data_IF_826756443992
#
_entry.id   IF_826756443992
#
_cell.length_a   1.000
_cell.length_b   1.000
_cell.length_c   1.000
_cell.angle_alpha   90.00
_cell.angle_beta   90.00
_cell.angle_gamma   90.00
#
_symmetry.space_group_name_H-M   'P 1'
#
loop_
_entity.id
_entity.type
_entity.pdbx_description
1 polymer ?
#
# COMPACT_ATOMS: atom_id res chain seq x y z
N UNK A 1 4.48 -10.42 -12.59
CA UNK A 1 3.28 -10.29 -12.86
C UNK A 1 2.80 -9.38 -14.13
N UNK A 2 1.47 -9.79 -14.95
CA UNK A 2 1.29 -8.77 -15.79
C UNK A 2 1.34 -7.28 -15.63
N UNK A 3 1.79 -6.58 -16.58
CA UNK A 3 1.78 -5.00 -16.81
C UNK A 3 0.30 -4.75 -16.94
N UNK A 4 -0.16 -3.49 -15.86
CA UNK A 4 -1.84 -3.42 -16.16
C UNK A 4 -1.94 -2.33 -17.42
N UNK A 5 -2.49 -2.19 -18.18
CA UNK A 5 -2.93 -1.51 -18.93
C UNK A 5 -3.76 -0.57 -18.58
N UNK A 6 -4.21 0.79 -19.27
CA UNK A 6 -5.31 1.70 -18.28
C UNK A 6 -6.33 1.05 -18.27
N UNK A 7 -7.24 0.62 -18.99
CA UNK A 7 -8.22 0.20 -18.44
C UNK A 7 -8.67 -0.83 -17.17
N UNK A 8 -7.41 -1.31 -16.88
CA UNK A 8 -6.93 -2.25 -15.16
C UNK A 8 -6.88 -1.34 -14.63
N UNK A 9 -6.11 -0.28 -14.98
CA UNK A 9 -6.12 1.32 -13.64
C UNK A 9 -7.93 1.37 -13.03
N UNK A 10 -8.18 1.99 -14.17
CA UNK A 10 -9.41 2.87 -14.04
C UNK A 10 -10.54 1.78 -13.09
N UNK A 11 -9.84 -0.10 -13.67
CA UNK A 11 -11.20 -0.75 -12.83
C UNK A 11 -10.94 -0.75 -11.72
N UNK A 12 -9.59 -0.74 -11.31
CA UNK A 12 -8.88 -0.86 -9.84
C UNK A 12 -9.15 0.01 -9.01
N UNK A 13 -9.25 1.49 -9.43
CA UNK A 13 -9.71 2.57 -9.21
C UNK A 13 -11.43 2.57 -8.86
N UNK A 14 -12.21 2.31 -9.88
CA UNK A 14 -13.53 1.80 -9.30
C UNK A 14 -13.72 1.10 -8.07
N UNK A 15 -13.24 -0.24 -8.33
CA UNK A 15 -12.92 -1.02 -7.28
C UNK A 15 -12.71 -0.32 -5.25
N UNK A 16 -11.58 0.04 -5.69
CA UNK A 16 -11.48 1.13 -4.42
C UNK A 16 -12.29 2.20 -3.70
N UNK A 17 -13.03 2.63 -5.16
CA UNK A 17 -13.96 3.67 -4.40
C UNK A 17 -15.37 3.06 -3.55
N UNK A 18 -15.63 1.39 -4.65
CA UNK A 18 -17.23 1.12 -4.73
C UNK A 18 -16.68 0.49 -2.61
N UNK A 19 -15.21 -0.22 -2.50
CA UNK A 19 -15.04 -1.43 -1.43
C UNK A 19 -14.50 -0.50 -0.10
N UNK A 20 -13.81 0.35 -1.13
CA UNK A 20 -12.84 1.40 0.39
C UNK A 20 -13.24 2.97 0.20
N UNK A 21 -14.03 3.44 -0.23
CA UNK A 21 -14.30 4.92 -0.42
C UNK A 21 -13.35 5.70 -0.77
N UNK A 22 -12.20 5.25 -1.41
CA UNK A 22 -11.15 5.94 -1.90
C UNK A 22 -10.92 6.18 -3.49
N UNK A 23 -11.22 7.51 -4.19
CA UNK A 23 -11.97 7.15 -5.26
C UNK A 23 -10.06 7.66 -5.94
N UNK A 24 -10.23 7.43 -7.11
CA UNK A 24 -8.67 7.95 -8.10
C UNK A 24 -7.83 6.69 -7.03
N UNK A 25 -7.89 5.64 -6.78
CA UNK A 25 -6.87 4.88 -6.01
C UNK A 25 -6.29 3.61 -6.61
N UNK A 26 -4.95 3.34 -7.15
CA UNK A 26 -4.47 2.24 -8.19
C UNK A 26 -3.97 1.43 -7.44
N UNK A 27 -4.21 1.70 -5.76
CA UNK A 27 -3.34 0.22 -4.72
C UNK A 27 -2.99 0.81 -3.71
N UNK A 28 -2.78 0.05 -2.96
CA UNK A 28 -2.04 -0.03 -1.39
C UNK A 28 -0.56 -0.19 -1.41
N UNK A 29 0.73 0.74 -1.68
CA UNK A 29 1.99 -0.15 -1.63
C UNK A 29 2.43 -0.42 0.16
N UNK A 30 2.55 -1.30 0.44
CA UNK A 30 3.49 -1.73 1.58
C UNK A 30 4.37 -2.35 1.50
N UNK A 31 5.16 -2.69 2.57
CA UNK A 31 6.28 -3.70 3.02
C UNK A 31 6.12 -4.59 3.77
N UNK A 32 6.81 -6.10 3.26
CA UNK A 32 6.61 -7.01 4.45
C UNK A 32 8.05 -7.71 4.73
N UNK A 33 8.60 -7.65 5.69
CA UNK A 33 9.75 -8.35 6.08
C UNK A 33 9.43 -10.65 5.96
N UNK A 34 9.91 -10.93 5.47
CA UNK A 34 10.04 -12.10 5.18
C UNK A 34 11.56 -12.71 6.29
N UNK A 35 10.48 -13.54 7.56
CA UNK A 35 12.10 -13.58 8.18
C UNK A 35 12.63 -14.96 7.35
N UNK A 36 14.18 -14.60 7.50
CA UNK A 36 15.05 -15.88 7.52
C UNK A 36 15.77 -16.33 8.51
N UNK A 37 16.58 -17.25 8.00
CA UNK A 37 18.30 -17.29 8.77
C UNK A 37 19.47 -16.60 7.74
N UNK A 38 20.16 -15.64 9.15
CA UNK A 38 21.05 -15.46 8.84
C UNK A 38 22.13 -16.32 7.25
N UNK A 39 22.07 -15.35 6.34
CA UNK A 39 22.68 -15.59 5.22
C UNK A 39 24.15 -16.04 5.37
N UNK A 40 24.99 -16.66 5.04
CA UNK A 40 26.64 -17.13 5.14
C UNK A 40 27.30 -16.52 4.91
N UNK A 41 28.07 -15.53 5.60
CA UNK A 41 28.84 -14.22 5.05
C UNK A 41 27.90 -12.81 4.84
N UNK A 42 26.82 -13.13 5.37
CA UNK A 42 26.36 -11.50 5.01
C UNK A 42 26.15 -10.02 6.10
N UNK A 43 27.07 -10.69 7.21
CA UNK A 43 27.46 -9.56 8.27
C UNK A 43 25.57 -9.36 8.62
N UNK A 44 25.71 -8.04 9.14
CA UNK A 44 24.27 -7.48 9.49
C UNK A 44 23.30 -6.65 7.83
N UNK A 45 23.68 -7.20 7.02
CA UNK A 45 22.85 -6.84 5.75
C UNK A 45 21.28 -6.56 5.94
N UNK A 46 21.08 -8.39 6.32
CA UNK A 46 19.78 -8.78 5.86
C UNK A 46 19.19 -8.61 7.50
N UNK A 47 19.79 -7.56 8.79
CA UNK A 47 19.75 -7.58 10.24
C UNK A 47 18.70 -6.46 9.82
N UNK A 48 17.78 -6.59 10.78
CA UNK A 48 16.49 -5.35 10.89
C UNK A 48 16.73 -4.69 12.14
N UNK A 49 15.71 -3.75 12.20
CA UNK A 49 15.29 -2.90 13.56
C UNK A 49 14.81 -3.94 14.43
N UNK A 50 13.72 -4.87 13.79
CA UNK A 50 13.14 -5.97 15.25
C UNK A 50 14.42 -7.52 15.60
N UNK A 51 15.27 -6.96 15.26
CA UNK A 51 16.92 -7.69 15.67
C UNK A 51 16.82 -9.12 15.06
N UNK A 52 15.95 -9.75 13.87
CA UNK A 52 15.98 -10.76 13.27
C UNK A 52 16.65 -10.76 11.73
N UNK A 53 16.94 -11.55 11.23
CA UNK A 53 17.03 -11.32 9.74
C UNK A 53 16.29 -11.20 8.68
N UNK A 54 15.89 -10.68 7.47
CA UNK A 54 14.64 -10.34 7.01
C UNK A 54 15.20 -10.12 5.28
N UNK A 55 14.22 -10.34 4.15
CA UNK A 55 14.41 -9.98 3.36
C UNK A 55 13.10 -9.51 3.03
N UNK A 56 13.18 -8.04 2.39
CA UNK A 56 11.76 -6.88 2.17
C UNK A 56 11.04 -7.30 0.77
N UNK A 57 9.85 -7.53 1.13
CA UNK A 57 8.85 -8.01 0.13
C UNK A 57 8.02 -6.91 -0.45
N UNK A 58 8.30 -5.56 -1.12
CA UNK A 58 7.47 -4.64 -1.64
C UNK A 58 6.26 -4.86 -2.74
N UNK A 59 4.92 -4.79 -2.01
CA UNK A 59 3.96 -4.41 -2.77
C UNK A 59 3.22 -4.01 -2.90
N UNK A 60 2.64 -3.62 -4.36
CA UNK A 60 1.19 -2.33 -4.47
C UNK A 60 0.47 -3.72 -4.76
N UNK A 61 -0.92 -3.42 -3.98
CA UNK A 61 -2.10 -4.65 -3.86
C UNK A 61 -3.42 -3.96 -4.49
N UNK A 62 -4.07 -4.52 -5.06
CA UNK A 62 -5.58 -4.25 -5.59
C UNK A 62 -6.36 -3.74 -4.36
N UNK A 63 -8.06 -3.32 -4.54
CA UNK A 63 -8.76 -3.31 -3.35
C UNK A 63 -9.31 -5.17 -3.48
N UNK A 64 -9.11 -5.63 -4.18
CA UNK A 64 -9.53 -7.23 -4.03
C UNK A 64 -7.97 -8.09 -3.83
N UNK A 65 -7.11 -7.90 -2.62
CA UNK A 65 -6.45 -8.25 -2.01
C UNK A 65 -5.53 -8.84 -3.11
N UNK A 66 -5.34 -8.47 -4.82
CA UNK A 66 -4.36 -8.95 -5.55
C UNK A 66 -3.45 -8.67 -5.41
N UNK A 67 -2.21 -9.20 -5.46
CA UNK A 67 -0.46 -8.02 -5.33
C UNK A 67 -0.49 -7.77 -7.31
N UNK A 68 -0.56 -6.47 -7.80
CA UNK A 68 -0.37 -5.92 -8.81
C UNK A 68 1.00 -6.21 -9.11
N UNK A 69 1.93 -5.30 -8.09
CA UNK A 69 3.48 -5.37 -8.56
C UNK A 69 4.23 -5.78 -7.14
N UNK A 70 5.16 -6.86 -7.59
CA UNK A 70 5.99 -6.99 -6.27
C UNK A 70 7.42 -6.74 -6.28
N UNK A 71 8.09 -6.39 -5.63
CA UNK A 71 9.62 -6.02 -6.01
C UNK A 71 10.29 -6.85 -4.60
N UNK A 72 11.18 -7.87 -4.91
CA UNK A 72 11.52 -8.82 -3.96
C UNK A 72 12.93 -8.66 -3.65
N UNK A 73 13.96 -8.82 -2.57
CA UNK A 73 15.63 -9.28 -2.58
C UNK A 73 15.60 -7.66 -1.87
N UNK A 74 15.62 -6.70 -1.38
CA UNK A 74 15.79 -5.49 -0.83
C UNK A 74 16.26 -6.30 0.44
N UNK A 75 17.63 -5.61 1.04
CA UNK A 75 17.65 -6.20 2.43
C UNK A 75 17.31 -5.32 3.59
N UNK A 76 16.64 -6.07 4.73
CA UNK A 76 15.83 -5.83 5.85
C UNK A 76 16.23 -4.82 6.80
N UNK A 77 17.35 -4.15 6.48
CA UNK A 77 18.19 -2.79 6.86
C UNK A 77 17.32 -1.77 6.07
N UNK A 78 16.96 -1.70 5.15
CA UNK A 78 16.55 -0.65 4.44
C UNK A 78 14.80 -0.56 5.04
N UNK A 79 14.86 1.13 4.74
CA UNK A 79 13.47 1.26 4.84
C UNK A 79 12.16 1.07 3.66
N UNK A 80 11.29 1.47 3.78
CA UNK A 80 10.11 1.25 2.68
C UNK A 80 10.45 2.10 1.83
N UNK A 81 10.60 3.40 2.18
CA UNK A 81 10.77 4.42 1.40
C UNK A 81 12.16 4.19 0.76
N UNK A 82 13.31 3.86 1.02
CA UNK A 82 14.72 3.29 0.31
C UNK A 82 14.04 2.54 -0.16
N UNK A 83 13.48 1.83 -0.05
CA UNK A 83 13.63 -0.16 -1.12
C UNK A 83 12.58 1.01 -2.35
N UNK A 84 11.42 1.79 -2.59
CA UNK A 84 10.57 2.42 -3.44
C UNK A 84 11.44 2.86 -3.61
N UNK A 85 12.09 4.04 -3.61
CA UNK A 85 13.29 4.78 -4.38
C UNK A 85 14.18 4.07 -5.76
N UNK A 86 14.41 2.69 -5.08
CA UNK A 86 15.33 1.99 -5.88
C UNK A 86 14.33 0.85 -6.39
N UNK A 87 13.03 0.45 -6.14
CA UNK A 87 12.70 -0.65 -6.71
C UNK A 87 11.98 -0.11 -8.37
N UNK A 88 11.78 -1.44 -8.95
CA UNK A 88 11.53 -1.41 -10.82
C UNK A 88 10.35 -0.70 -10.64
N UNK A 89 9.29 -0.75 -9.43
CA UNK A 89 7.85 -0.34 -9.21
C UNK A 89 8.06 1.25 -9.24
N UNK A 90 8.83 1.85 -8.41
CA UNK A 90 9.31 3.02 -8.05
C UNK A 90 9.99 3.50 -9.18
N UNK A 91 10.93 3.69 -9.54
CA UNK A 91 11.56 3.92 -10.95
C UNK A 91 10.23 4.25 -12.51
N UNK A 92 9.45 2.84 -12.46
CA UNK A 92 8.23 2.89 -13.68
C UNK A 92 7.60 4.31 -13.11
N UNK A 93 6.79 4.28 -11.88
CA UNK A 93 6.14 5.52 -11.63
C UNK A 93 6.60 6.53 -11.62
N UNK A 94 8.31 6.90 -11.35
CA UNK A 94 8.46 8.17 -11.79
C UNK A 94 8.77 8.47 -13.02
N UNK A 95 8.72 7.39 -13.97
CA UNK A 95 9.27 7.79 -15.00
C UNK A 95 7.92 7.47 -16.09
N UNK A 96 6.96 7.58 -15.78
CA UNK A 96 5.45 7.52 -16.09
C UNK A 96 4.92 6.52 -16.83
N UNK A 97 6.12 5.06 -16.82
CA UNK A 97 5.86 3.63 -17.39
C UNK A 97 4.69 2.13 -17.52
N UNK A 98 3.96 3.21 -16.47
CA UNK A 98 2.87 2.17 -16.34
C UNK A 98 1.63 2.68 -16.78
N UNK A 99 1.52 3.46 -17.78
CA UNK A 99 0.42 3.59 -18.67
C UNK A 99 -0.75 3.99 -17.77
N UNK A 100 -0.49 4.81 -16.92
CA UNK A 100 -1.08 5.37 -15.70
C UNK A 100 -2.20 6.21 -16.50
N UNK A 101 -3.94 5.96 -15.94
CA UNK A 101 -4.63 7.03 -16.53
C UNK A 101 -4.51 8.64 -16.65
N UNK A 102 -4.93 9.62 -17.26
CA UNK A 102 -5.21 11.08 -17.02
C UNK A 102 -6.25 11.46 -15.78
N UNK A 103 -5.37 12.36 -15.58
CA UNK A 103 -6.00 13.15 -14.22
C UNK A 103 -7.93 12.76 -14.23
N UNK A 104 -8.30 12.59 -13.45
CA UNK A 104 -10.06 12.00 -13.44
C UNK A 104 -10.41 12.69 -12.30
N UNK A 105 -11.71 13.35 -12.29
CA UNK A 105 -12.27 14.25 -11.24
C UNK A 105 -12.84 13.19 -10.27
N UNK A 106 -12.71 14.01 -8.71
CA UNK A 106 -13.40 13.34 -7.82
C UNK A 106 -14.81 13.35 -8.20
N UNK A 107 -15.20 12.27 -6.98
CA UNK A 107 -16.77 12.46 -7.38
C UNK A 107 -17.26 13.30 -7.40
N UNK A 108 -18.72 13.52 -7.95
CA UNK A 108 -19.36 15.29 -7.53
C UNK A 108 -18.92 16.35 -7.90
N UNK A 109 -17.47 16.39 -8.26
CA UNK A 109 -16.82 17.64 -8.62
C UNK A 109 -16.36 17.80 -9.51
N UNK A 110 -15.42 19.15 -10.01
CA UNK A 110 -15.52 19.59 -10.94
C UNK A 110 -13.32 19.47 -10.98
N UNK A 111 -13.15 18.78 -10.11
CA UNK A 111 -11.61 19.45 -9.36
C UNK A 111 -10.77 18.00 -10.68
N UNK A 112 -10.08 18.04 -11.22
CA UNK A 112 -9.37 17.20 -11.56
C UNK A 112 -8.07 16.76 -10.69
N UNK A 113 -8.05 15.58 -10.39
CA UNK A 113 -6.71 15.15 -9.77
C UNK A 113 -6.11 13.82 -10.30
N UNK A 114 -5.02 13.62 -10.74
CA UNK A 114 -4.00 12.47 -10.87
C UNK A 114 -4.74 11.35 -9.91
N UNK A 115 -4.50 10.12 -10.63
CA UNK A 115 -4.68 9.00 -9.71
C UNK A 115 -3.60 8.78 -8.80
N UNK A 116 -3.71 8.12 -7.49
CA UNK A 116 -2.65 7.86 -6.43
C UNK A 116 -2.46 6.20 -6.25
N UNK A 117 -1.75 6.79 -5.29
CA UNK A 117 -1.11 4.95 -4.76
C UNK A 117 -1.42 5.40 -3.10
N UNK A 118 -1.67 4.74 -2.17
CA UNK A 118 -2.09 5.10 -0.73
C UNK A 118 -0.98 4.19 0.11
N UNK A 119 -0.30 4.87 0.78
CA UNK A 119 1.24 4.07 1.26
C UNK A 119 1.16 5.16 3.00
N UNK A 120 1.97 3.99 3.74
CA UNK A 120 2.19 4.61 5.17
C UNK A 120 3.31 5.73 5.14
N UNK A 121 3.46 6.12 6.72
CA UNK A 121 4.15 7.16 6.62
C UNK A 121 5.62 7.41 6.31
N UNK A 122 6.04 5.75 6.23
CA UNK A 122 7.45 5.32 5.65
C UNK A 122 7.53 5.70 4.47
N UNK A 123 6.80 5.98 3.69
CA UNK A 123 6.96 6.50 2.30
C UNK A 123 7.20 8.13 2.03
N UNK A 124 7.84 8.35 0.77
CA UNK A 124 7.29 9.72 0.67
C UNK A 124 6.71 10.41 -0.41
N UNK A 125 5.92 11.48 0.21
CA UNK A 125 4.78 12.16 0.17
C UNK A 125 5.29 12.44 -1.38
N UNK A 126 4.30 12.15 -2.53
CA UNK A 126 4.94 12.29 -4.24
C UNK A 126 3.19 13.02 -4.80
N UNK A 127 2.87 13.07 -5.98
CA UNK A 127 1.70 13.74 -6.37
C UNK A 127 1.26 12.49 -6.66
N UNK A 128 1.52 11.13 -6.71
CA UNK A 128 1.20 10.18 -7.28
C UNK A 128 0.77 8.78 -5.80
N UNK A 129 1.43 9.67 -5.10
CA UNK A 129 1.33 8.47 -3.75
C UNK A 129 1.54 9.66 -2.42
N UNK A 130 0.29 8.77 -2.04
CA UNK A 130 -0.17 9.75 -0.08
C UNK A 130 -0.04 8.84 0.56
N UNK A 131 0.70 9.78 1.38
CA UNK A 131 0.65 9.08 2.66
C UNK A 131 -0.40 9.95 4.17
N UNK A 132 -0.78 9.57 5.44
CA UNK A 132 -1.21 9.97 6.38
C UNK A 132 -0.10 11.48 6.79
N UNK A 133 -0.92 12.41 7.07
CA UNK A 133 -0.76 13.80 8.03
C UNK A 133 -0.21 12.73 9.36
N UNK A 134 1.33 13.50 9.53
CA UNK A 134 1.90 13.16 10.20
C UNK A 134 1.37 13.10 11.84
N UNK A 135 1.65 12.33 13.05
CA UNK A 135 0.75 12.54 14.15
C UNK A 135 0.95 14.21 14.87
N UNK A 136 2.38 14.81 14.82
CA UNK A 136 2.48 16.11 15.61
C UNK A 136 1.43 17.00 14.62
N UNK A 137 1.34 17.24 13.49
CA UNK A 137 0.21 18.19 12.85
C UNK A 137 -1.39 17.59 13.07
N UNK A 138 -1.90 16.54 13.36
CA UNK A 138 -3.21 16.12 13.75
C UNK A 138 -3.99 16.82 14.42
N UNK A 139 -3.35 17.03 15.40
CA UNK A 139 -3.78 16.97 16.95
C UNK A 139 -4.83 18.60 17.18
N UNK A 140 -6.17 18.41 16.90
CA UNK A 140 -7.03 19.18 17.17
C UNK A 140 -7.58 19.71 15.47
N UNK A 141 -7.41 18.74 14.60
CA UNK A 141 -7.79 19.02 13.37
C UNK A 141 -8.43 18.08 13.14
N UNK A 142 -9.70 17.50 12.81
CA UNK A 142 -10.58 16.51 12.64
C UNK A 142 -10.52 16.54 11.23
N UNK A 143 -9.90 17.60 9.92
CA UNK A 143 -10.45 16.79 8.86
C UNK A 143 -9.22 16.11 8.60
N UNK A 144 -7.79 16.74 8.66
CA UNK A 144 -6.88 15.53 9.04
C UNK A 144 -6.88 14.42 9.57
N UNK A 145 -7.67 14.27 10.46
CA UNK A 145 -7.73 12.78 11.26
C UNK A 145 -9.03 11.70 10.58
N UNK A 146 -9.91 12.87 9.76
CA UNK A 146 -10.44 11.87 8.69
C UNK A 146 -9.93 11.74 7.54
N UNK A 147 -9.06 12.22 6.99
CA UNK A 147 -7.99 12.13 5.97
C UNK A 147 -7.60 10.88 5.95
N UNK A 148 -6.63 11.18 7.28
CA UNK A 148 -5.84 9.46 7.93
C UNK A 148 -6.48 8.78 7.95
N UNK A 149 -7.84 8.42 8.58
CA UNK A 149 -8.70 7.22 8.80
C UNK A 149 -9.38 6.74 7.63
N UNK A 150 -9.35 7.51 6.85
CA UNK A 150 -10.10 7.42 5.15
C UNK A 150 -8.87 6.44 4.46
N UNK A 151 -7.69 7.32 4.23
CA UNK A 151 -6.52 6.87 3.90
C UNK A 151 -5.99 5.33 4.67
N UNK A 152 -6.01 5.26 6.13
CA UNK A 152 -5.63 3.81 6.23
C UNK A 152 -6.79 2.70 5.78
N UNK A 153 -7.75 2.89 6.02
CA UNK A 153 -9.07 2.26 5.73
C UNK A 153 -8.52 1.82 4.19
N UNK A 154 -7.82 2.44 3.23
CA UNK A 154 -7.74 1.81 1.87
C UNK A 154 -6.51 1.21 2.08
N UNK A 155 -5.36 1.80 2.96
CA UNK A 155 -4.09 0.88 3.09
C UNK A 155 -4.53 -0.49 3.62
N UNK A 156 -5.70 -0.61 4.55
CA UNK A 156 -5.36 -1.82 5.19
C UNK A 156 -5.40 -3.03 4.26
N UNK A 157 -5.52 -2.75 2.83
CA UNK A 157 -5.92 -3.96 1.70
C UNK A 157 -4.26 -4.49 1.43
N UNK A 158 -3.48 -4.01 1.24
CA UNK A 158 -2.01 -4.41 1.73
C UNK A 158 -1.70 -5.57 3.00
N UNK A 159 -1.83 -4.62 4.40
CA UNK A 159 -1.78 -5.67 5.43
C UNK A 159 -2.82 -6.93 5.14
N UNK A 160 -3.78 -6.54 5.02
CA UNK A 160 -4.80 -7.75 4.43
C UNK A 160 -4.12 -8.59 3.44
N UNK A 161 -3.75 -8.72 2.49
CA UNK A 161 -3.32 -9.16 1.61
C UNK A 161 -2.23 -10.15 1.63
N UNK A 162 -0.86 -9.19 2.63
CA UNK A 162 -0.03 -9.99 2.96
C UNK A 162 -0.45 -11.16 4.15
N UNK A 163 -1.60 -10.59 5.10
CA UNK A 163 -1.83 -11.90 6.05
C UNK A 163 -2.45 -13.01 5.19
N UNK A 164 -3.13 -12.93 4.77
CA UNK A 164 -4.05 -13.93 3.22
C UNK A 164 -2.47 -14.10 2.90
N UNK A 165 -1.69 -13.80 2.67
CA UNK A 165 -0.08 -14.69 1.85
C UNK A 165 0.06 -15.99 2.81
N UNK A 166 0.37 -15.12 4.02
CA UNK A 166 1.20 -16.15 5.29
C UNK A 166 0.01 -17.08 5.73
N UNK A 167 -1.12 -16.82 6.08
CA UNK A 167 -2.35 -17.41 6.47
C UNK A 167 -2.21 -18.98 4.90
N UNK A 168 -2.09 -18.31 4.18
CA UNK A 168 -2.58 -19.49 2.85
C UNK A 168 -1.11 -20.37 2.91
N UNK A 169 0.07 -19.60 2.70
CA UNK A 169 1.32 -20.27 2.53
C UNK A 169 2.47 -20.34 3.80
N UNK A 170 2.01 -21.67 4.85
CA UNK A 170 2.39 -21.27 6.24
C UNK A 170 4.23 -21.67 6.17
N UNK A 171 4.71 -21.59 5.14
CA UNK A 171 6.49 -21.42 5.08
C UNK A 171 6.58 -19.73 5.31
N UNK A 172 5.98 -19.26 5.46
CA UNK A 172 5.92 -17.60 6.18
C UNK A 172 5.81 -17.50 7.33
N UNK A 173 5.49 -18.44 8.29
CA UNK A 173 5.12 -18.61 9.64
C UNK A 173 6.12 -18.76 10.44
N UNK A 174 7.75 -19.23 10.15
CA UNK A 174 8.92 -19.42 10.31
C UNK A 174 9.85 -18.89 9.65
N UNK A 175 11.25 -18.65 10.13
CA UNK A 175 12.34 -18.25 9.48
C UNK A 175 12.69 -19.31 8.21
N UNK A 176 12.74 -18.80 6.97
CA UNK A 176 13.00 -19.70 6.10
C UNK A 176 14.87 -19.96 6.07
N UNK A 177 14.70 -21.53 5.92
CA UNK A 177 16.34 -22.21 5.91
C UNK A 177 16.59 -22.39 4.66
N UNK A 178 16.67 -21.08 3.44
CA UNK A 178 17.49 -21.23 2.58
C UNK A 178 18.50 -20.24 2.02
N UNK A 179 19.14 -20.22 0.93
CA UNK A 179 19.55 -18.81 0.24
C UNK A 179 19.00 -17.89 -0.26
N UNK A 180 19.56 -16.77 -0.31
CA UNK A 180 18.24 -15.50 -0.88
C UNK A 180 18.05 -15.52 -1.69
N UNK A 181 17.99 -16.15 -3.15
CA UNK A 181 17.91 -16.10 -4.41
C UNK A 181 17.11 -17.74 -3.96
N UNK A 182 16.57 -18.21 -3.65
CA UNK A 182 15.77 -19.35 -3.90
C UNK A 182 14.45 -18.69 -2.86
N UNK A 183 14.61 -18.24 -1.65
CA UNK A 183 13.97 -16.60 -1.08
C UNK A 183 13.24 -15.95 -1.82
N UNK A 184 13.87 -15.26 -2.70
CA UNK A 184 13.35 -14.44 -3.74
C UNK A 184 12.32 -15.11 -4.78
N UNK A 185 13.18 -16.56 -5.00
CA UNK A 185 11.65 -17.31 -6.00
C UNK A 185 10.50 -17.63 -5.45
N UNK A 186 10.73 -18.06 -3.92
CA UNK A 186 9.63 -18.31 -2.99
C UNK A 186 8.64 -17.25 -2.70
N UNK A 187 9.29 -16.28 -2.69
CA UNK A 187 7.95 -15.13 -2.17
C UNK A 187 7.51 -14.73 -3.54
N UNK A 188 8.10 -14.71 -4.96
CA UNK A 188 7.73 -14.60 -5.89
C UNK A 188 6.65 -15.31 -6.26
N UNK A 189 6.90 -16.66 -6.26
CA UNK A 189 6.07 -17.97 -6.83
C UNK A 189 4.63 -17.98 -5.79
N UNK A 190 4.69 -17.56 -4.81
CA UNK A 190 3.84 -17.44 -3.30
C UNK A 190 2.59 -16.13 -3.85
N UNK A 191 3.52 -15.07 -4.55
CA UNK A 191 2.25 -13.90 -4.50
C UNK A 191 1.83 -14.09 -6.09
N UNK A 192 2.71 -14.91 -7.16
CA UNK A 192 1.55 -15.29 -8.28
C UNK A 192 0.85 -16.41 -7.95
N UNK A 193 0.95 -17.57 -6.95
CA UNK A 193 0.17 -18.54 -6.87
C UNK A 193 -1.21 -18.20 -6.15
N UNK A 194 -1.12 -17.19 -5.20
CA UNK A 194 -1.96 -16.15 -4.61
C UNK A 194 -2.81 -15.75 -5.34
N UNK A 195 -2.94 -14.83 -6.23
CA UNK A 195 -3.37 -14.21 -7.16
C UNK A 195 -4.11 -15.13 -8.33
N UNK A 196 -3.38 -16.50 -8.42
CA UNK A 196 -4.33 -17.32 -9.62
C UNK A 196 -5.38 -17.68 -8.17
N UNK A 197 -5.10 -18.51 -6.79
CA UNK A 197 -6.05 -18.40 -5.75
C UNK A 197 -7.11 -17.64 -6.07
N UNK A 198 -6.56 -16.23 -5.82
CA UNK A 198 -8.17 -15.31 -5.87
C UNK A 198 -8.92 -14.99 -7.09
N UNK A 199 -7.99 -15.53 -8.01
CA UNK A 199 -9.02 -15.23 -9.72
C UNK A 199 -10.04 -16.95 -9.38
N UNK A 200 -9.83 -18.06 -9.13
CA UNK A 200 -10.13 -18.96 -9.12
C UNK A 200 -11.34 -18.88 -7.88
N UNK A 201 -11.10 -18.62 -6.92
CA UNK A 201 -12.09 -18.32 -5.81
C UNK A 201 -13.28 -17.26 -6.04
N UNK A 202 -12.34 -15.84 -6.30
CA UNK A 202 -13.69 -14.79 -6.84
C UNK A 202 -14.85 -15.12 -7.98
N UNK A 203 -14.53 -16.50 -8.54
CA UNK A 203 -15.32 -16.95 -9.51
C UNK A 203 -16.87 -17.33 -8.82
N UNK A 204 -16.27 -17.86 -7.36
CA UNK A 204 -17.03 -18.48 -6.53
C UNK A 204 -17.85 -18.16 -5.67
N UNK A 205 -17.34 -17.09 -4.58
CA UNK A 205 -18.18 -16.01 -4.26
C UNK A 205 -18.23 -14.26 -3.96
N UNK A 206 -19.32 -13.95 -4.19
CA UNK A 206 -19.67 -12.56 -3.70
C UNK A 206 -19.90 -12.75 -2.24
N UNK A 207 -18.72 -12.41 -1.73
CA UNK A 207 -18.60 -11.81 -0.16
C UNK A 207 -18.73 -10.73 0.80
N UNK A 208 -19.15 -10.15 1.27
CA UNK A 208 -18.64 -9.00 1.85
C UNK A 208 -17.62 -8.49 2.31
N UNK A 209 -17.26 -7.45 2.58
CA UNK A 209 -15.75 -7.15 3.40
C UNK A 209 -16.38 -7.09 4.77
N UNK A 210 -14.80 -7.74 5.32
CA UNK A 210 -15.13 -7.87 6.89
C UNK A 210 -15.04 -6.69 7.75
N UNK A 211 -15.56 -6.59 8.54
CA UNK A 211 -15.57 -5.43 9.29
C UNK A 211 -14.63 -5.56 10.88
N UNK A 212 -13.17 -4.98 10.45
CA UNK A 212 -12.58 -5.46 11.97
C UNK A 212 -12.01 -3.55 12.22
N UNK A 213 -12.00 -3.68 13.54
CA UNK A 213 -11.16 -2.50 14.51
C UNK A 213 -9.98 -2.41 14.12
N UNK A 214 -9.05 -1.07 13.76
CA UNK A 214 -8.14 -0.54 13.75
C UNK A 214 -7.31 -0.52 15.08
N UNK A 215 -5.94 -1.00 14.97
CA UNK A 215 -5.09 -1.06 16.42
C UNK A 215 -3.97 0.13 16.17
N UNK A 216 -3.93 1.11 15.99
CA UNK A 216 -2.94 2.47 15.81
C UNK A 216 -1.74 1.91 16.86
N UNK A 217 -0.48 1.16 16.63
CA UNK A 217 0.40 1.46 17.51
C UNK A 217 0.98 2.70 16.73
N UNK A 218 2.02 2.91 17.68
CA UNK A 218 2.96 4.53 17.29
C UNK A 218 3.90 4.24 16.10
N UNK A 219 3.90 4.29 14.66
CA UNK A 219 5.15 4.26 13.99
C UNK A 219 5.96 5.46 14.14
N UNK A 220 7.32 5.49 14.19
CA UNK A 220 8.31 6.35 14.26
C UNK A 220 8.80 7.10 13.06
N UNK A 221 9.28 8.23 13.69
CA UNK A 221 9.30 9.72 12.19
C UNK A 221 9.96 9.31 11.70
N UNK A 222 9.45 9.78 10.53
CA UNK A 222 10.73 9.84 8.93
C UNK A 222 9.66 11.01 8.33
N UNK A 223 10.44 12.12 8.23
CA UNK A 223 9.85 13.44 6.99
C UNK A 223 10.57 13.39 5.73
N UNK A 224 10.55 12.86 4.71
CA UNK A 224 11.07 13.25 3.57
C UNK A 224 10.55 14.80 2.49
N UNK A 225 11.58 14.80 1.70
CA UNK A 225 10.72 16.47 1.11
C UNK A 225 10.00 15.76 0.23
N UNK A 226 8.72 16.67 0.44
CA UNK A 226 7.44 16.54 -0.36
C UNK A 226 7.75 17.84 -1.44
N UNK A 227 7.37 17.96 -2.50
CA UNK A 227 7.20 18.66 -3.39
C UNK A 227 5.96 19.53 -3.27
N UNK A 228 6.21 21.29 -3.03
CA UNK A 228 4.05 21.88 -3.31
C UNK A 228 3.24 21.27 -4.14
N UNK A 229 3.22 20.89 -4.85
CA UNK A 229 2.13 19.81 -6.15
C UNK A 229 1.85 18.90 -5.44
N UNK A 230 2.46 17.75 -4.32
CA UNK A 230 2.16 16.60 -4.01
C UNK A 230 1.39 17.04 -2.69
N UNK A 231 1.76 17.98 -1.82
CA UNK A 231 0.82 18.58 -0.92
C UNK A 231 -0.43 19.10 -0.85
N UNK A 232 0.16 19.40 -2.52
CA UNK A 232 -1.34 19.99 -3.05
C UNK A 232 -3.07 19.24 -3.22
N UNK A 233 -2.05 17.98 -4.26
CA UNK A 233 -3.10 16.56 -4.61
C UNK A 233 -3.29 15.98 -2.78
N UNK A 234 -2.91 15.98 -1.89
CA UNK A 234 -3.01 15.56 -0.66
C UNK A 234 -4.57 16.48 -0.21
N UNK A 235 -4.54 18.00 0.05
CA UNK A 235 -5.29 18.74 0.70
C UNK A 235 -6.28 18.66 0.00
N UNK A 236 -6.08 18.58 -1.55
CA UNK A 236 -7.62 18.14 -2.40
C UNK A 236 -8.17 17.21 -2.17
N UNK A 237 -7.85 16.04 -1.79
CA UNK A 237 -8.54 14.94 -0.87
C UNK A 237 -8.82 15.07 0.18
N UNK A 238 -8.28 15.56 0.77
CA UNK A 238 -8.54 15.75 2.50
C UNK A 238 -10.02 16.79 2.79
N UNK A 239 -10.20 17.97 1.34
CA UNK A 239 -11.05 18.69 1.38
C UNK A 239 -12.27 17.78 0.66
N UNK A 240 -12.00 17.20 -0.43
CA UNK A 240 -13.06 16.04 -0.63
C UNK A 240 -13.65 15.18 0.46
N UNK A 241 -12.85 14.51 1.08
CA UNK A 241 -13.43 13.68 2.60
C UNK A 241 -13.98 14.73 3.67
N UNK A 242 -14.03 16.02 3.36
CA UNK A 242 -14.05 16.58 4.14
C UNK A 242 -15.77 17.08 3.83
N UNK A 243 -16.05 17.56 2.31
CA UNK A 243 -17.28 18.42 1.77
C UNK A 243 -18.59 16.98 1.68
N UNK A 244 -19.63 17.66 1.12
CA UNK A 244 -20.63 17.25 0.79
C UNK A 244 -20.77 15.75 -0.16
N UNK A 245 -20.17 16.19 -1.04
CA UNK A 245 -19.61 15.00 -2.20
C UNK A 245 -19.02 13.75 -1.37
N UNK A 246 -17.81 14.03 -0.62
CA UNK A 246 -17.03 12.56 -0.24
C UNK A 246 -17.05 12.12 1.10
N UNK A 247 -17.81 12.99 2.14
CA UNK A 247 -18.06 12.85 3.36
C UNK A 247 -18.78 12.01 3.56
N UNK A 248 -18.66 10.49 4.62
CA UNK A 248 -19.68 9.70 4.84
C UNK A 248 -20.12 9.93 6.36
N UNK A 249 -21.09 8.88 6.59
CA UNK A 249 -21.93 9.12 7.89
C UNK A 249 -20.74 9.03 9.10
N UNK A 250 -20.17 7.31 8.53
CA UNK A 250 -19.47 7.06 9.97
C UNK A 250 -18.05 7.38 10.29
N UNK A 251 -17.20 8.64 9.40
CA UNK A 251 -15.89 8.57 9.07
C UNK A 251 -15.43 9.40 10.34
N UNK A 252 -16.59 9.90 11.18
CA UNK A 252 -16.42 11.02 12.55
C UNK A 252 -16.46 10.00 13.98
N UNK A 253 -17.26 8.71 13.48
CA UNK A 253 -17.13 8.05 14.88
C UNK A 253 -16.14 7.52 16.02
N UNK A 254 -15.42 7.48 14.96
CA UNK A 254 -13.63 7.59 15.63
C UNK A 254 -13.12 8.10 16.46
N UNK A 255 -13.57 9.45 16.47
CA UNK A 255 -12.72 10.55 16.95
C UNK A 255 -13.80 11.85 17.89
N UNK A 256 -15.25 10.70 17.91
CA UNK A 256 -15.99 11.44 19.20
C UNK A 256 -16.25 10.43 20.57
#
# INVERSE_FOLDING_TARGET
>A
MPQPKEKDWEKIADDFWKMWNFPNCLGALDGKHVEIFAPPNSGSQYFNCKKTFSINLLALVDANYKFIAVDVGSYGKNSDGGIFANSNLGKALEQNKLHVPKDKNLPGTQCPVPYVIVADEAFPLKTYLLRPYPGSVINGDIQKQVFNYRLSRARRVSENAFGNLVQKFRIFFRSIKSLPENIDNIILTTCILHNYIKDNILITQHLDPPECEPNWGRIHRQGGNALTTAFNVRETYKTFFNSENGSLPWQRDKFM
#
